data_IF_703588367675
#
_entry.id   IF_703588367675
#
_cell.length_a   1.000
_cell.length_b   1.000
_cell.length_c   1.000
_cell.angle_alpha   90.00
_cell.angle_beta   90.00
_cell.angle_gamma   90.00
#
_symmetry.space_group_name_H-M   'P 1'
#
loop_
_entity.id
_entity.type
_entity.pdbx_description
1 polymer ?
#
# COMPACT_ATOMS: atom_id res chain seq x y z
N UNK A 1 37.68 2.76 67.26
CA UNK A 1 38.96 2.43 67.69
C UNK A 1 38.82 0.97 68.74
N UNK A 2 39.50 -0.18 68.87
CA UNK A 2 40.95 -0.44 68.29
C UNK A 2 40.34 -1.50 66.83
N UNK A 3 41.35 -1.45 65.90
CA UNK A 3 42.33 -2.00 65.53
C UNK A 3 42.64 -3.33 66.13
N UNK A 4 43.30 -4.03 65.30
CA UNK A 4 43.85 -4.57 63.70
C UNK A 4 44.60 -5.73 63.75
N UNK A 5 44.98 -6.57 62.85
CA UNK A 5 46.33 -7.36 62.28
C UNK A 5 45.52 -8.26 60.88
N UNK A 6 46.17 -7.81 60.07
CA UNK A 6 47.05 -8.27 59.01
C UNK A 6 47.72 -9.11 59.24
N UNK A 7 48.24 -10.58 57.73
CA UNK A 7 48.77 -10.79 57.43
C UNK A 7 47.91 -12.24 56.94
N UNK A 8 48.10 -12.60 55.86
CA UNK A 8 49.69 -12.20 54.63
C UNK A 8 49.58 -12.64 53.60
N UNK A 9 50.01 -12.27 52.42
CA UNK A 9 50.31 -12.40 50.98
C UNK A 9 50.22 -13.94 50.59
N UNK A 10 49.74 -14.40 49.21
CA UNK A 10 50.19 -15.15 48.77
C UNK A 10 49.24 -14.92 47.23
N UNK A 11 50.22 -14.52 46.73
CA UNK A 11 50.26 -14.28 44.85
C UNK A 11 50.02 -15.30 44.03
N UNK A 12 49.04 -15.62 43.24
CA UNK A 12 49.04 -16.63 42.32
C UNK A 12 48.47 -15.95 41.04
N UNK A 13 49.13 -15.47 40.02
CA UNK A 13 48.33 -15.16 38.89
C UNK A 13 47.75 -16.01 38.39
N UNK A 14 47.13 -15.09 37.37
CA UNK A 14 47.17 -15.39 35.67
C UNK A 14 45.40 -15.41 35.38
N UNK A 15 44.84 -14.01 35.10
CA UNK A 15 44.14 -13.93 33.79
C UNK A 15 42.50 -14.12 33.73
N UNK A 16 41.81 -13.62 32.65
CA UNK A 16 41.15 -12.92 33.34
C UNK A 16 39.55 -13.29 32.17
N UNK A 17 38.15 -12.21 32.50
CA UNK A 17 37.13 -12.23 31.93
C UNK A 17 35.73 -13.20 31.81
N UNK A 18 34.96 -12.97 32.48
CA UNK A 18 33.42 -13.39 32.35
C UNK A 18 32.77 -11.92 32.85
N UNK A 19 32.17 -11.16 31.94
CA UNK A 19 30.96 -10.13 32.11
C UNK A 19 29.88 -10.89 32.79
N UNK A 20 28.73 -10.60 33.11
CA UNK A 20 27.67 -11.24 32.46
C UNK A 20 26.76 -10.45 31.65
N UNK A 21 26.00 -10.98 30.79
CA UNK A 21 24.70 -10.94 30.67
C UNK A 21 24.27 -10.20 29.29
N UNK A 22 25.04 -11.04 28.11
CA UNK A 22 24.70 -10.00 26.65
C UNK A 22 23.82 -10.95 26.11
N UNK A 23 22.81 -10.20 26.12
CA UNK A 23 20.95 -10.99 25.54
C UNK A 23 21.32 -11.31 24.02
N UNK A 24 20.97 -12.87 24.64
CA UNK A 24 20.91 -13.55 23.62
C UNK A 24 20.11 -13.10 22.34
N UNK A 25 20.86 -12.79 20.99
CA UNK A 25 19.70 -12.31 20.21
C UNK A 25 19.90 -13.85 19.61
N UNK A 26 18.37 -13.99 19.69
CA UNK A 26 17.48 -15.16 18.71
C UNK A 26 17.43 -14.88 17.51
N UNK A 27 18.51 -15.36 16.98
CA UNK A 27 18.91 -15.37 15.13
C UNK A 27 17.58 -15.82 14.31
N UNK A 28 16.52 -14.57 14.37
CA UNK A 28 15.23 -15.19 13.66
C UNK A 28 15.81 -14.65 12.20
N UNK A 29 16.13 -15.56 12.05
CA UNK A 29 16.63 -15.64 10.18
C UNK A 29 15.35 -16.39 9.75
N UNK A 30 14.61 -16.13 9.03
CA UNK A 30 13.61 -16.68 8.26
C UNK A 30 14.52 -17.85 7.53
N UNK A 31 14.18 -19.31 7.56
CA UNK A 31 14.86 -20.28 6.63
C UNK A 31 14.66 -20.13 5.11
N UNK A 32 16.02 -19.51 4.63
CA UNK A 32 15.89 -19.27 2.66
C UNK A 32 15.06 -20.65 2.56
N UNK A 33 13.50 -20.33 2.27
CA UNK A 33 13.15 -21.79 1.20
C UNK A 33 13.57 -21.62 0.24
N UNK A 34 14.12 -23.00 -0.06
CA UNK A 34 14.94 -23.50 -1.64
C UNK A 34 13.71 -23.38 -2.41
N UNK A 35 13.77 -21.73 -3.51
CA UNK A 35 13.35 -21.61 -4.67
C UNK A 35 13.93 -22.89 -5.81
N UNK A 36 12.68 -24.13 -5.55
CA UNK A 36 13.25 -25.20 -6.81
C UNK A 36 13.11 -24.61 -8.32
N UNK A 37 14.23 -24.59 -9.33
CA UNK A 37 14.21 -24.70 -10.68
C UNK A 37 12.83 -24.97 -11.37
N UNK A 38 12.58 -25.95 -11.02
CA UNK A 38 11.41 -26.76 -12.09
C UNK A 38 10.29 -26.45 -11.82
N UNK A 39 9.89 -25.57 -12.51
CA UNK A 39 8.38 -25.42 -12.93
C UNK A 39 7.47 -26.33 -13.25
N UNK A 40 6.59 -27.37 -12.49
CA UNK A 40 5.66 -27.63 -12.85
C UNK A 40 4.18 -26.91 -12.24
N UNK A 41 3.06 -26.66 -13.17
CA UNK A 41 1.99 -25.38 -12.80
C UNK A 41 1.16 -25.62 -12.11
N UNK A 42 1.20 -27.14 -11.26
CA UNK A 42 0.10 -27.56 -10.47
C UNK A 42 0.08 -27.82 -9.38
N UNK A 43 1.14 -26.88 -8.24
CA UNK A 43 0.74 -27.40 -6.79
C UNK A 43 0.97 -26.19 -5.90
N UNK A 44 0.49 -24.99 -6.48
CA UNK A 44 0.56 -23.91 -5.83
C UNK A 44 -0.69 -23.95 -4.69
N UNK A 45 -1.87 -24.72 -5.31
CA UNK A 45 -3.37 -24.81 -4.76
C UNK A 45 -3.49 -25.59 -3.43
N UNK A 46 -2.29 -25.51 -2.67
CA UNK A 46 -2.35 -26.60 -1.44
C UNK A 46 -1.09 -25.68 -0.42
N UNK A 47 -1.07 -24.93 -0.17
CA UNK A 47 -0.81 -23.72 1.28
C UNK A 47 -2.49 -24.19 2.04
N UNK A 48 -2.49 -24.82 2.87
CA UNK A 48 -3.51 -25.00 4.16
C UNK A 48 -3.57 -24.10 4.80
N UNK A 49 -2.97 -22.61 5.00
CA UNK A 49 -2.54 -21.94 6.03
C UNK A 49 -3.32 -20.35 5.32
N UNK A 50 -3.99 -19.61 5.93
CA UNK A 50 -4.44 -18.39 5.10
C UNK A 50 -3.15 -17.29 5.69
N UNK A 51 -2.87 -16.72 4.77
CA UNK A 51 -1.71 -15.82 4.94
C UNK A 51 -2.92 -14.45 4.88
N UNK A 52 -2.53 -13.99 6.33
CA UNK A 52 -3.60 -12.44 6.09
C UNK A 52 -3.62 -12.02 4.98
N UNK A 53 -4.61 -11.82 4.22
CA UNK A 53 -4.89 -11.44 2.68
C UNK A 53 -5.55 -10.33 2.87
N UNK A 54 -5.62 -9.30 1.92
CA UNK A 54 -6.87 -8.19 1.75
C UNK A 54 -7.81 -9.13 1.05
N UNK A 55 -9.21 -8.81 1.05
CA UNK A 55 -10.32 -9.15 -0.32
C UNK A 55 -9.49 -8.51 -1.34
N UNK A 56 -9.84 -9.81 -2.67
CA UNK A 56 -9.60 -9.70 -4.14
C UNK A 56 -10.06 -8.08 -4.60
N UNK A 57 -11.37 -8.12 -4.13
CA UNK A 57 -11.71 -6.66 -4.30
C UNK A 57 -10.60 -5.08 -3.93
N UNK A 58 -10.59 -5.24 -2.69
CA UNK A 58 -9.35 -4.15 -2.20
C UNK A 58 -8.26 -4.55 -2.88
N UNK A 59 -7.51 -6.19 -3.50
CA UNK A 59 -6.42 -6.00 -4.27
C UNK A 59 -6.81 -5.29 -5.40
N UNK A 60 -7.96 -5.34 -6.09
CA UNK A 60 -7.96 -4.95 -7.88
C UNK A 60 -8.12 -3.50 -7.64
N UNK A 61 -8.62 -2.71 -6.82
CA UNK A 61 -8.68 -1.46 -6.49
C UNK A 61 -7.62 -1.07 -6.69
N UNK A 62 -6.31 -1.65 -6.03
CA UNK A 62 -5.19 -1.17 -5.57
C UNK A 62 -4.48 -1.18 -7.10
N UNK A 63 -4.73 -2.42 -7.41
CA UNK A 63 -4.14 -2.37 -8.90
C UNK A 63 -5.04 -1.94 -9.96
N UNK A 64 -5.85 -0.80 -10.27
CA UNK A 64 -6.75 -0.28 -11.19
C UNK A 64 -5.88 1.57 -10.98
N UNK A 65 -5.72 1.60 -9.55
CA UNK A 65 -5.66 2.84 -9.18
C UNK A 65 -3.97 3.13 -9.80
N UNK A 66 -3.33 2.02 -9.16
CA UNK A 66 -2.03 2.13 -9.52
C UNK A 66 -1.84 2.35 -11.00
N UNK A 67 -2.27 1.44 -11.81
CA UNK A 67 -2.74 1.36 -13.35
C UNK A 67 -2.78 2.72 -13.86
N UNK A 68 -3.92 3.21 -13.73
CA UNK A 68 -4.48 4.50 -14.23
C UNK A 68 -3.36 5.68 -13.53
N UNK A 69 -2.58 6.07 -12.48
CA UNK A 69 -1.71 6.19 -11.78
C UNK A 69 -0.32 6.33 -12.94
N UNK A 70 0.23 4.86 -13.45
CA UNK A 70 1.35 5.21 -14.08
C UNK A 70 0.91 5.45 -15.47
N UNK A 71 -0.14 5.23 -15.97
CA UNK A 71 -0.74 5.56 -17.47
C UNK A 71 -0.79 7.32 -17.41
N UNK A 72 -1.15 8.01 -16.48
CA UNK A 72 -1.00 9.48 -16.27
C UNK A 72 -2.21 10.14 -17.09
N UNK A 73 -1.71 11.31 -18.02
CA UNK A 73 -2.10 11.73 -18.88
C UNK A 73 -3.21 10.73 -20.36
N UNK A 74 -4.35 10.49 -19.80
CA UNK A 74 -4.77 9.51 -20.97
C UNK A 74 -6.22 8.66 -19.97
N UNK A 75 -7.14 8.27 -21.52
CA UNK A 75 -7.79 7.04 -20.76
C UNK A 75 -7.78 5.94 -21.09
N UNK A 76 -7.67 4.95 -19.84
CA UNK A 76 -8.03 3.62 -19.86
C UNK A 76 -9.29 2.99 -20.26
N UNK A 77 -9.01 1.45 -21.38
CA UNK A 77 -10.60 0.62 -20.99
C UNK A 77 -10.23 0.09 -19.81
N UNK A 78 -11.16 -0.68 -19.31
CA UNK A 78 -11.52 -1.84 -19.13
C UNK A 78 -10.26 -3.41 -19.30
N UNK A 79 -10.73 -3.06 -20.36
CA UNK A 79 -10.26 -3.96 -21.47
C UNK A 79 -8.39 -4.03 -21.46
N UNK A 80 -7.74 -3.00 -21.76
CA UNK A 80 -6.42 -2.52 -21.51
C UNK A 80 -6.01 -3.29 -19.62
N UNK A 81 -6.68 -2.63 -19.12
CA UNK A 81 -6.66 -3.36 -17.16
C UNK A 81 -6.69 -4.82 -17.14
N UNK A 82 -7.83 -5.26 -17.63
CA UNK A 82 -8.28 -7.06 -17.87
C UNK A 82 -6.76 -7.22 -18.62
N UNK A 83 -6.10 -7.26 -19.50
CA UNK A 83 -4.91 -7.41 -20.04
C UNK A 83 -4.05 -7.60 -19.17
N UNK A 84 -3.72 -6.19 -18.56
CA UNK A 84 -2.71 -6.22 -17.97
C UNK A 84 -2.13 -7.21 -16.45
N UNK A 85 -3.49 -7.41 -16.18
CA UNK A 85 -3.42 -7.93 -14.65
C UNK A 85 -4.28 -9.30 -14.73
N UNK A 86 -4.80 -9.40 -16.20
CA UNK A 86 -5.27 -10.91 -15.73
C UNK A 86 -6.56 -11.14 -14.82
N UNK A 87 -7.33 -10.28 -14.65
CA UNK A 87 -8.44 -9.81 -13.78
C UNK A 87 -9.94 -9.84 -14.55
N UNK A 88 -10.65 -10.41 -14.27
CA UNK A 88 -11.80 -10.38 -15.43
C UNK A 88 -12.87 -9.00 -15.24
N UNK A 89 -13.07 -8.75 -16.28
CA UNK A 89 -13.79 -7.72 -16.67
C UNK A 89 -15.08 -7.34 -15.35
N UNK A 90 -15.86 -8.18 -15.67
CA UNK A 90 -17.14 -7.86 -14.34
C UNK A 90 -16.42 -7.73 -13.11
N UNK A 91 -15.04 -8.40 -12.40
CA UNK A 91 -14.41 -7.57 -11.25
C UNK A 91 -14.17 -6.28 -11.36
N UNK A 92 -13.44 -6.14 -12.55
CA UNK A 92 -13.06 -4.79 -12.91
C UNK A 92 -14.54 -3.69 -12.88
N UNK A 93 -15.04 -3.94 -13.25
CA UNK A 93 -16.50 -3.45 -13.35
C UNK A 93 -17.31 -3.08 -12.30
N UNK A 94 -17.09 -3.57 -11.05
CA UNK A 94 -17.32 -3.85 -10.25
C UNK A 94 -16.42 -2.52 -9.07
N UNK A 95 -15.31 -2.71 -9.26
CA UNK A 95 -13.96 -2.24 -8.53
C UNK A 95 -14.43 -0.64 -9.31
N UNK A 96 -14.63 -0.18 -10.64
CA UNK A 96 -14.60 0.91 -11.18
C UNK A 96 -15.42 1.83 -10.82
N UNK A 97 -16.88 1.10 -10.81
CA UNK A 97 -17.91 1.81 -10.09
C UNK A 97 -17.41 2.44 -8.90
N UNK A 98 -17.13 1.68 -8.00
CA UNK A 98 -16.93 2.40 -6.48
C UNK A 98 -15.75 3.61 -6.48
N UNK A 99 -14.84 3.33 -7.00
CA UNK A 99 -13.51 4.03 -7.31
C UNK A 99 -14.19 5.57 -7.76
N UNK A 100 -15.60 5.13 -8.89
CA UNK A 100 -16.01 6.48 -9.59
C UNK A 100 -16.98 6.81 -8.25
N UNK A 101 -17.59 6.25 -7.26
CA UNK A 101 -18.54 6.96 -6.33
C UNK A 101 -17.65 7.67 -5.32
N UNK A 102 -16.62 7.00 -4.98
CA UNK A 102 -15.82 7.63 -4.26
C UNK A 102 -14.92 8.64 -4.95
N UNK A 103 -14.95 9.21 -6.08
CA UNK A 103 -14.68 10.20 -6.85
C UNK A 103 -13.08 10.18 -6.46
N UNK A 104 -12.75 9.31 -6.79
CA UNK A 104 -11.03 8.97 -7.20
C UNK A 104 -10.79 8.74 -8.64
N UNK A 105 -11.67 7.78 -9.54
CA UNK A 105 -11.58 7.40 -10.81
C UNK A 105 -12.57 8.50 -11.76
N UNK A 106 -12.57 9.01 -12.60
CA UNK A 106 -13.42 9.63 -13.60
C UNK A 106 -13.37 8.73 -14.75
N UNK A 107 -14.89 8.70 -15.21
CA UNK A 107 -15.47 7.32 -15.79
C UNK A 107 -15.73 7.77 -17.08
N UNK A 108 -15.28 8.43 -18.35
CA UNK A 108 -15.58 8.74 -19.42
C UNK A 108 -16.41 8.20 -20.18
N UNK A 109 -17.48 8.02 -21.03
CA UNK A 109 -18.79 7.04 -21.68
C UNK A 109 -18.30 7.41 -23.09
N UNK A 110 -18.64 6.61 -23.96
CA UNK A 110 -18.67 6.20 -25.25
C UNK A 110 -17.66 5.40 -26.15
N UNK A 111 -17.32 5.48 -27.32
CA UNK A 111 -16.95 5.11 -28.42
C UNK A 111 -15.10 5.25 -27.90
N UNK A 112 -15.04 6.11 -27.48
CA UNK A 112 -13.34 6.77 -27.24
C UNK A 112 -13.82 7.21 -25.86
N UNK A 113 -14.24 6.44 -24.82
CA UNK A 113 -14.43 6.45 -23.38
C UNK A 113 -13.06 5.51 -23.07
N UNK A 114 -13.28 5.28 -21.40
CA UNK A 114 -12.34 5.27 -20.59
C UNK A 114 -12.17 5.54 -19.74
N UNK A 115 -11.30 5.70 -18.60
CA UNK A 115 -11.09 5.76 -17.21
C UNK A 115 -9.81 6.63 -17.17
N UNK A 116 -9.38 7.50 -16.47
CA UNK A 116 -8.41 8.39 -15.53
C UNK A 116 -8.31 8.35 -14.42
N UNK A 117 -7.15 8.44 -13.60
CA UNK A 117 -7.44 9.14 -11.94
C UNK A 117 -7.34 10.57 -12.19
N UNK A 118 -8.11 10.76 -10.91
CA UNK A 118 -8.79 12.45 -10.87
C UNK A 118 -7.13 12.92 -10.31
N UNK A 119 -6.37 13.51 -10.39
CA UNK A 119 -5.43 14.20 -9.77
C UNK A 119 -4.74 14.07 -8.47
N UNK A 120 -6.24 14.48 -7.80
CA UNK A 120 -6.17 14.59 -6.30
C UNK A 120 -5.83 13.14 -5.23
N UNK A 121 -6.12 12.33 -6.21
CA UNK A 121 -6.07 10.77 -6.40
C UNK A 121 -4.39 10.05 -5.95
N UNK A 122 -3.63 10.67 -6.86
CA UNK A 122 -2.49 10.36 -6.43
C UNK A 122 -1.57 11.02 -4.76
N UNK A 123 -2.29 12.09 -4.44
CA UNK A 123 -1.98 12.11 -2.64
C UNK A 123 -2.75 11.39 -1.94
N UNK A 124 -3.65 10.00 -2.02
CA UNK A 124 -4.23 9.18 -1.58
C UNK A 124 -2.82 8.07 -0.83
N UNK A 125 -2.93 8.13 0.72
CA UNK A 125 -2.05 6.81 0.61
C UNK A 125 -2.87 5.39 0.80
N UNK A 126 -1.89 4.56 0.23
CA UNK A 126 -2.31 3.15 0.34
C UNK A 126 -3.34 2.93 1.39
N UNK A 127 -2.88 2.88 3.13
CA UNK A 127 -4.35 2.89 4.09
C UNK A 127 -6.05 3.56 3.72
N UNK A 128 -5.75 4.99 2.95
CA UNK A 128 -6.84 5.17 2.57
C UNK A 128 -7.99 4.20 2.26
N UNK A 129 -6.69 4.12 0.74
CA UNK A 129 -7.29 3.54 -0.50
C UNK A 129 -8.59 1.69 0.29
N UNK A 130 -6.97 0.99 0.86
CA UNK A 130 -7.57 0.17 1.51
C UNK A 130 -8.68 -0.18 2.70
N UNK A 131 -8.61 0.99 3.64
CA UNK A 131 -9.71 0.94 4.41
C UNK A 131 -11.56 1.58 3.58
N UNK A 132 -11.42 2.07 2.16
CA UNK A 132 -12.41 2.33 1.46
C UNK A 132 -13.38 0.96 0.64
N UNK A 133 -12.29 0.12 0.61
CA UNK A 133 -12.99 -0.71 -0.21
C UNK A 133 -12.53 -2.04 0.66
N UNK A 134 -12.15 -2.04 1.81
CA UNK A 134 -12.13 -3.36 2.79
C UNK A 134 -13.48 -3.33 3.78
N UNK A 135 -14.58 -4.42 3.70
CA UNK A 135 -15.55 -4.16 4.74
C UNK A 135 -15.61 -3.70 6.08
N UNK A 136 -14.50 -4.61 6.59
CA UNK A 136 -14.60 -4.93 7.85
C UNK A 136 -12.93 -4.85 8.86
N UNK A 137 -12.59 -5.40 7.86
CA UNK A 137 -10.74 -6.11 8.38
C UNK A 137 -10.83 -6.27 9.99
N UNK A 138 -12.16 -7.28 10.34
CA UNK A 138 -11.90 -7.98 11.49
C UNK A 138 -10.72 -9.04 11.10
N UNK A 139 -10.11 -8.84 11.51
CA UNK A 139 -8.29 -9.71 11.91
C UNK A 139 -8.97 -10.94 12.83
N UNK A 140 -9.93 -11.13 13.72
CA UNK A 140 -10.62 -11.57 14.77
C UNK A 140 -12.18 -11.54 15.21
N UNK A 141 -13.26 -12.39 15.39
CA UNK A 141 -14.80 -12.10 14.93
C UNK A 141 -14.78 -11.30 16.48
N UNK A 142 -14.03 -11.00 17.27
CA UNK A 142 -14.76 -9.94 18.28
C UNK A 142 -14.10 -8.27 17.99
N UNK A 143 -13.76 -8.29 16.58
CA UNK A 143 -13.65 -6.74 15.78
C UNK A 143 -14.87 -6.55 14.97
N UNK A 144 -15.68 -7.50 14.82
CA UNK A 144 -17.01 -7.31 14.13
C UNK A 144 -17.65 -6.64 14.44
N UNK A 145 -18.13 -5.13 13.49
CA UNK A 145 -18.99 -4.21 14.01
C UNK A 145 -20.06 -4.32 14.56
N UNK A 146 -20.81 -5.42 13.54
CA UNK A 146 -22.53 -5.65 13.32
C UNK A 146 -22.99 -6.78 13.89
N UNK A 147 -23.18 -6.88 15.44
CA UNK A 147 -23.69 -7.59 16.39
C UNK A 147 -23.31 -9.46 15.88
N UNK A 148 -22.62 -9.28 15.05
CA UNK A 148 -22.53 -10.86 14.68
C UNK A 148 -20.77 -11.25 15.37
N UNK A 149 -20.36 -10.43 17.08
CA UNK A 149 -19.39 -10.60 17.68
C UNK A 149 -19.66 -11.75 18.26
N UNK A 150 -18.85 -12.86 17.84
CA UNK A 150 -19.20 -14.08 18.54
C UNK A 150 -19.12 -14.03 20.31
N UNK A 151 -19.86 -13.64 21.13
CA UNK A 151 -20.14 -13.89 22.33
C UNK A 151 -18.78 -14.01 23.21
N UNK A 152 -17.64 -13.58 22.97
CA UNK A 152 -16.17 -14.25 23.60
C UNK A 152 -16.41 -14.28 25.53
N UNK A 153 -16.34 -14.94 26.45
CA UNK A 153 -16.83 -14.76 26.99
C UNK A 153 -15.47 -14.02 28.31
N UNK A 154 -14.11 -13.92 27.74
CA UNK A 154 -13.05 -13.41 27.96
C UNK A 154 -13.49 -11.98 27.64
N UNK A 155 -14.14 -11.52 27.06
CA UNK A 155 -13.78 -10.30 25.96
C UNK A 155 -13.82 -8.96 27.06
N UNK A 156 -14.41 -8.79 28.40
CA UNK A 156 -14.55 -7.88 28.92
C UNK A 156 -13.19 -7.81 29.62
N UNK A 157 -12.31 -8.66 29.58
CA UNK A 157 -11.42 -8.61 30.27
C UNK A 157 -9.88 -9.21 29.48
N UNK A 158 -9.79 -9.26 27.83
CA UNK A 158 -8.78 -9.94 27.22
C UNK A 158 -8.00 -8.97 26.08
N UNK A 159 -6.96 -9.05 27.33
CA UNK A 159 -5.45 -8.17 26.78
C UNK A 159 -5.18 -9.06 25.41
N UNK A 160 -5.42 -10.07 24.86
CA UNK A 160 -5.50 -10.21 23.59
C UNK A 160 -6.02 -9.57 22.54
N UNK A 161 -7.12 -8.98 22.81
CA UNK A 161 -8.05 -8.27 21.55
C UNK A 161 -7.23 -6.47 21.92
N UNK A 162 -6.47 -6.27 22.95
CA UNK A 162 -5.63 -4.80 22.50
C UNK A 162 -4.61 -5.24 21.97
N UNK A 163 -3.56 -6.24 22.35
CA UNK A 163 -2.75 -6.60 20.91
C UNK A 163 -2.59 -6.61 19.72
N UNK A 164 -3.57 -7.83 19.12
CA UNK A 164 -4.22 -7.64 17.78
C UNK A 164 -4.94 -5.84 17.38
N UNK A 165 -5.07 -5.23 18.18
CA UNK A 165 -6.12 -3.96 17.65
C UNK A 165 -4.54 -3.22 17.48
N UNK A 166 -3.65 -3.38 18.20
CA UNK A 166 -2.46 -2.60 18.50
C UNK A 166 -1.33 -3.16 16.93
N UNK A 167 -1.62 -4.08 16.59
CA UNK A 167 -0.89 -4.92 15.49
C UNK A 167 -1.65 -4.75 14.06
N UNK A 168 -3.04 -4.42 13.76
CA UNK A 168 -3.86 -4.34 12.87
C UNK A 168 -3.52 -2.46 12.80
N UNK A 169 -3.68 -1.65 13.67
CA UNK A 169 -3.45 -0.55 13.74
C UNK A 169 -2.08 0.00 13.39
N UNK A 170 -0.77 -0.21 13.52
CA UNK A 170 0.23 -0.35 12.76
C UNK A 170 0.15 -1.07 11.52
N UNK A 171 -0.47 -1.87 11.10
CA UNK A 171 -0.32 -2.33 9.67
C UNK A 171 -1.01 -0.98 8.97
N UNK A 172 -2.05 -0.49 9.38
CA UNK A 172 -2.55 0.91 8.47
C UNK A 172 -1.59 1.60 8.74
N UNK A 173 -0.89 2.07 10.00
CA UNK A 173 0.06 3.40 10.24
C UNK A 173 1.01 3.16 9.15
N UNK A 174 1.18 2.10 9.05
CA UNK A 174 2.56 1.67 7.65
C UNK A 174 2.17 1.94 6.19
N UNK A 175 0.90 1.58 5.94
CA UNK A 175 -0.13 1.84 4.44
C UNK A 175 -0.22 3.23 4.20
N UNK A 176 -0.52 3.72 5.40
CA UNK A 176 -0.81 5.70 5.61
C UNK A 176 0.70 6.33 5.50
N UNK A 177 2.04 5.81 5.50
CA UNK A 177 3.37 6.31 5.21
C UNK A 177 3.27 6.46 3.37
N UNK A 178 2.59 5.53 2.67
CA UNK A 178 2.76 5.62 1.50
C UNK A 178 1.65 5.90 0.42
N UNK A 179 2.17 6.67 -0.23
CA UNK A 179 0.91 7.27 -1.61
C UNK A 179 0.85 6.73 -2.50
N UNK A 180 0.16 6.68 -3.65
CA UNK A 180 -0.27 6.30 -4.94
C UNK A 180 0.94 6.83 -6.23
N UNK A 181 0.92 8.12 -5.92
CA UNK A 181 1.71 8.56 -6.65
C UNK A 181 3.45 8.67 -6.29
N UNK A 182 3.65 7.96 -4.82
CA UNK A 182 4.89 7.48 -5.12
C UNK A 182 5.32 6.15 -5.46
N UNK A 183 4.57 5.33 -5.45
CA UNK A 183 4.50 3.99 -5.77
C UNK A 183 4.52 3.80 -7.38
N UNK A 184 4.37 5.19 -8.02
CA UNK A 184 4.46 4.28 -9.58
C UNK A 184 5.73 5.18 -9.83
N UNK A 185 6.55 5.78 -9.20
CA UNK A 185 8.04 6.17 -9.05
C UNK A 185 9.44 5.19 -9.15
N UNK A 186 10.35 5.03 -10.10
CA UNK A 186 9.96 5.82 -11.63
C UNK A 186 9.32 5.08 -12.29
N UNK A 187 7.96 5.53 -13.46
CA UNK A 187 7.30 5.06 -13.85
C UNK A 187 7.65 4.12 -15.41
N UNK A 188 8.89 4.10 -15.42
CA UNK A 188 9.29 3.45 -17.05
C UNK A 188 9.16 2.07 -16.27
N UNK A 189 9.82 1.62 -16.02
CA UNK A 189 9.52 -0.24 -15.32
C UNK A 189 8.17 -0.32 -15.73
N UNK A 190 7.39 0.37 -14.29
CA UNK A 190 5.95 -0.23 -14.95
C UNK A 190 4.72 0.13 -16.04
N UNK A 191 5.13 0.94 -16.98
CA UNK A 191 4.72 1.10 -17.92
C UNK A 191 5.29 -0.23 -18.92
N UNK A 192 6.41 -0.35 -18.93
CA UNK A 192 6.97 -1.70 -19.71
C UNK A 192 6.40 -2.86 -19.38
N UNK A 193 6.09 -3.13 -18.01
CA UNK A 193 5.25 -4.70 -17.53
C UNK A 193 3.77 -4.32 -17.78
N UNK A 194 3.10 -3.11 -17.18
CA UNK A 194 1.75 -3.39 -17.41
C UNK A 194 1.31 -3.04 -19.03
N UNK A 195 2.80 -3.37 -19.92
CA UNK A 195 2.01 -2.83 -21.65
C UNK A 195 1.27 -2.02 -22.08
N UNK A 196 1.94 -0.64 -21.24
CA UNK A 196 1.17 0.85 -21.13
C UNK A 196 2.32 0.99 -22.67
N UNK A 197 0.48 1.48 -23.83
CA UNK A 197 1.43 2.68 -24.79
C UNK A 197 1.62 3.67 -23.89
N UNK A 198 2.72 4.61 -23.62
CA UNK A 198 2.71 6.26 -23.25
C UNK A 198 1.92 6.54 -24.55
N UNK A 199 1.31 7.50 -24.00
CA UNK A 199 0.14 8.74 -24.96
C UNK A 199 1.46 9.42 -24.56
N UNK A 200 1.80 10.30 -26.03
CA UNK A 200 2.64 11.52 -25.70
C UNK A 200 1.83 12.70 -25.90
N UNK A 201 1.87 13.80 -25.23
CA UNK A 201 1.09 14.91 -24.84
C UNK A 201 1.24 15.44 -25.84
N UNK A 202 0.30 15.84 -27.09
CA UNK A 202 0.41 16.67 -28.62
C UNK A 202 0.34 18.19 -27.25
N UNK A 203 1.41 18.85 -27.54
CA UNK A 203 1.95 20.25 -27.10
C UNK A 203 0.87 21.25 -27.79
N UNK A 204 -0.56 21.40 -26.74
CA UNK A 204 -0.90 22.99 -27.67
C UNK A 204 -0.21 23.71 -27.44
N UNK A 205 0.27 24.08 -29.22
CA UNK A 205 0.91 25.43 -29.16
C UNK A 205 0.40 26.63 -28.83
N UNK A 206 0.70 27.85 -27.45
CA UNK A 206 -0.17 28.68 -27.42
C UNK A 206 -0.24 29.64 -29.15
N UNK A 207 -1.50 29.59 -29.39
CA UNK A 207 -1.83 30.45 -29.87
C UNK A 207 -1.35 32.33 -29.64
N UNK A 208 -0.69 32.80 -30.44
CA UNK A 208 0.23 34.14 -30.42
C UNK A 208 -0.21 34.67 -31.38
N UNK A 209 -1.08 35.77 -30.85
CA UNK A 209 -1.61 36.83 -32.26
C UNK A 209 -2.87 37.63 -31.27
N UNK A 210 -3.25 38.88 -31.37
CA UNK A 210 -2.33 39.87 -31.20
C UNK A 210 -1.84 40.88 -30.28
N UNK A 211 -0.53 41.59 -30.04
CA UNK A 211 -0.43 42.80 -29.38
C UNK A 211 -1.39 44.21 -30.10
N UNK A 212 -1.78 44.72 -28.48
CA UNK A 212 -1.54 46.07 -28.78
C UNK A 212 -1.92 47.11 -29.91
N UNK A 213 -2.86 47.96 -30.13
CA UNK A 213 -2.94 49.18 -30.74
C UNK A 213 -3.90 50.33 -29.39
N UNK A 214 -2.94 51.24 -29.36
CA UNK A 214 -3.47 52.55 -28.38
C UNK A 214 -3.97 53.10 -29.34
N UNK A 215 -5.16 54.17 -28.76
CA UNK A 215 -5.74 55.32 -29.30
C UNK A 215 -6.56 56.15 -27.93
N UNK A 216 -5.82 57.03 -27.76
CA UNK A 216 -6.69 58.71 -27.00
C UNK A 216 -7.54 59.30 -28.14
N UNK A 217 -8.83 59.93 -27.40
CA UNK A 217 -9.08 60.73 -27.57
C UNK A 217 -10.65 61.43 -26.44
N UNK A 218 -10.12 62.14 -25.79
CA UNK A 218 -11.47 63.01 -25.40
C UNK A 218 -12.62 63.01 -25.19
N UNK A 219 -12.92 63.18 -23.85
CA UNK A 219 -14.45 63.91 -23.45
C UNK A 219 -15.55 63.52 -22.78
N UNK A 220 -15.96 63.62 -21.80
CA UNK A 220 -17.07 64.38 -21.68
C UNK A 220 -17.26 64.31 -20.08
N UNK A 221 -17.42 65.34 -19.38
CA UNK A 221 -18.16 65.43 -17.47
C UNK A 221 -17.05 65.95 -16.85
#
# INVERSE_FOLDING_TARGET
MPEKCVGDLHLIALSPSRQPGAVRRSDNRPARIPIDPVCNRDTIDHFPYPLMRLTDYTDYSLRVMLYLAVRGEGLATIQEISDAYGISKNHLMKVVQQLGELGWVDTVRGRNGGLRLFPHSLKLTVGQVVRATENDFALVGCFAADGESRRCVIEPQCRLKGVLAAARDAFFAELDRHTLGELTVPASPLIALLGIRPVVPVQAEPSGGDAAASAEASSKA
#
